data_IF_624488046617
#
_entry.id   IF_624488046617
#
_cell.length_a   1.000
_cell.length_b   1.000
_cell.length_c   1.000
_cell.angle_alpha   90.00
_cell.angle_beta   90.00
_cell.angle_gamma   90.00
#
_symmetry.space_group_name_H-M   'P 1'
#
loop_
_entity.id
_entity.type
_entity.pdbx_description
1 polymer ?
#
# COMPACT_ATOMS: atom_id res chain seq x y z
N UNK A 1 8.03 -20.20 8.16
CA UNK A 1 6.86 -18.82 7.38
C UNK A 1 6.39 -19.72 6.49
N UNK A 2 4.45 -19.65 6.69
CA UNK A 2 4.04 -20.04 5.39
C UNK A 2 4.68 -19.59 3.87
N UNK A 3 4.81 -20.31 3.11
CA UNK A 3 5.12 -19.18 1.65
C UNK A 3 4.43 -18.55 1.03
N UNK A 4 4.21 -17.43 1.59
CA UNK A 4 3.51 -15.97 1.57
C UNK A 4 4.30 -15.97 -0.18
N UNK A 5 3.40 -15.77 -1.07
CA UNK A 5 3.56 -15.54 -2.32
C UNK A 5 3.29 -13.66 -2.50
N UNK A 6 4.86 -13.24 -1.78
CA UNK A 6 4.74 -11.85 -2.24
C UNK A 6 4.52 -11.20 -3.22
N UNK A 7 4.97 -11.91 -4.51
CA UNK A 7 4.63 -11.20 -5.61
C UNK A 7 2.55 -11.12 -6.02
N UNK A 8 1.86 -12.47 -5.18
CA UNK A 8 0.63 -12.56 -5.02
C UNK A 8 -0.39 -11.51 -4.33
N UNK A 9 0.90 -11.36 -3.58
CA UNK A 9 0.02 -10.06 -2.42
C UNK A 9 0.38 -8.96 -2.67
N UNK A 10 1.02 -8.55 -3.56
CA UNK A 10 1.75 -7.00 -4.04
C UNK A 10 0.26 -7.07 -5.30
N UNK A 11 0.14 -7.82 -6.01
CA UNK A 11 -1.24 -7.83 -6.77
C UNK A 11 -2.31 -7.21 -6.63
N UNK A 12 -2.47 -8.21 -5.07
CA UNK A 12 -3.85 -7.85 -4.66
C UNK A 12 -3.78 -6.65 -3.85
N UNK A 13 -3.25 -5.95 -3.05
CA UNK A 13 -3.05 -4.79 -2.61
C UNK A 13 -3.07 -3.66 -3.78
N UNK A 14 -2.52 -3.89 -4.78
CA UNK A 14 -2.21 -2.85 -5.82
C UNK A 14 -4.44 -3.17 -6.62
N UNK A 15 -4.57 -4.34 -6.60
CA UNK A 15 -5.96 -4.47 -7.40
C UNK A 15 -6.95 -3.69 -5.91
N UNK A 16 -7.05 -4.12 -4.85
CA UNK A 16 -7.54 -3.28 -3.59
C UNK A 16 -7.67 -1.55 -4.12
N UNK A 17 -6.36 -1.21 -3.85
CA UNK A 17 -6.22 0.03 -4.10
C UNK A 17 -7.21 0.93 -5.60
N UNK A 18 -6.92 0.08 -6.58
CA UNK A 18 -7.95 1.17 -7.73
C UNK A 18 -8.81 0.42 -7.15
N UNK A 19 -9.67 -0.17 -6.75
CA UNK A 19 -11.19 -0.60 -5.90
C UNK A 19 -11.30 0.75 -5.28
N UNK A 20 -10.17 1.31 -4.40
CA UNK A 20 -11.24 2.56 -3.45
C UNK A 20 -10.78 3.44 -4.01
N UNK A 21 -10.08 3.81 -5.26
CA UNK A 21 -9.93 4.65 -6.76
C UNK A 21 -11.55 4.76 -6.97
N UNK A 22 -12.14 3.74 -7.42
CA UNK A 22 -13.07 3.32 -8.58
C UNK A 22 -14.57 3.88 -7.66
N UNK A 23 -14.63 3.60 -5.96
CA UNK A 23 -15.23 3.76 -4.96
C UNK A 23 -14.96 5.12 -4.59
N UNK A 24 -14.05 5.93 -4.45
CA UNK A 24 -13.82 7.68 -4.44
C UNK A 24 -14.53 8.15 -5.15
N UNK A 25 -15.02 7.52 -6.96
CA UNK A 25 -15.22 8.84 -7.77
C UNK A 25 -16.95 7.85 -7.80
N UNK A 26 -16.97 6.86 -7.07
CA UNK A 26 -18.76 6.52 -7.20
C UNK A 26 -19.48 7.35 -5.91
N UNK A 27 -18.43 7.20 -4.64
CA UNK A 27 -19.14 7.94 -3.26
C UNK A 27 -18.46 8.86 -3.06
N UNK A 28 -18.85 10.17 -3.57
CA UNK A 28 -17.96 11.74 -3.76
C UNK A 28 -18.32 12.15 -1.84
N UNK A 29 -19.42 11.79 -1.23
CA UNK A 29 -19.34 12.55 0.09
C UNK A 29 -18.14 11.55 1.10
N UNK A 30 -17.60 10.31 0.27
CA UNK A 30 -16.56 9.62 0.92
C UNK A 30 -15.09 9.47 0.29
N UNK A 31 -15.05 10.31 -0.82
CA UNK A 31 -14.16 10.48 -1.61
C UNK A 31 -12.57 10.95 -0.87
N UNK A 32 -12.70 11.44 -0.22
CA UNK A 32 -11.40 11.63 0.76
C UNK A 32 -11.07 10.45 1.97
N UNK A 33 -12.39 9.84 2.59
CA UNK A 33 -11.75 8.99 2.96
C UNK A 33 -11.22 7.45 2.17
N UNK A 34 -11.57 6.73 1.13
CA UNK A 34 -11.63 5.87 -0.50
C UNK A 34 -10.06 6.11 -0.78
N UNK A 35 -10.19 7.91 -0.78
CA UNK A 35 -8.60 8.04 -1.52
C UNK A 35 -7.54 7.82 -0.23
N UNK A 36 -7.68 7.65 0.76
CA UNK A 36 -6.90 7.51 1.67
C UNK A 36 -6.45 6.30 1.74
N UNK A 37 -7.77 5.28 2.02
CA UNK A 37 -6.99 3.92 2.00
C UNK A 37 -6.41 3.24 0.82
N UNK A 38 -6.71 4.44 -0.87
CA UNK A 38 -5.90 3.38 -1.52
C UNK A 38 -4.01 4.20 -1.38
N UNK A 39 -3.87 4.99 -1.05
CA UNK A 39 -2.67 5.49 -0.53
C UNK A 39 -2.09 5.04 0.60
N UNK A 40 -3.18 4.07 1.95
CA UNK A 40 -2.82 3.19 2.40
C UNK A 40 -2.07 1.87 1.17
N UNK A 41 -2.75 1.59 0.09
CA UNK A 41 -2.57 0.35 0.15
C UNK A 41 -1.46 0.64 -1.21
N UNK A 42 -0.87 1.91 -1.35
CA UNK A 42 0.36 2.28 -1.90
C UNK A 42 1.87 1.70 -0.87
N UNK A 43 1.61 2.32 0.49
CA UNK A 43 2.21 2.20 1.23
C UNK A 43 2.64 1.07 1.81
N UNK A 44 1.84 -0.11 1.67
CA UNK A 44 1.45 -1.39 1.95
C UNK A 44 2.43 -2.20 0.77
N UNK A 45 1.77 -1.80 -0.28
CA UNK A 45 2.90 -2.05 -1.67
C UNK A 45 4.27 -1.82 -1.42
N UNK A 46 4.88 -1.07 -0.73
CA UNK A 46 6.02 -0.60 -0.50
C UNK A 46 6.61 -1.52 0.24
N UNK A 47 5.98 -2.39 1.25
CA UNK A 47 6.43 -3.71 2.19
C UNK A 47 6.60 -4.88 1.30
N UNK A 48 5.30 -5.29 0.57
CA UNK A 48 5.55 -5.97 -0.25
C UNK A 48 7.00 -6.29 -1.41
N UNK A 49 7.33 -5.11 -1.68
CA UNK A 49 8.45 -5.02 -2.88
C UNK A 49 9.47 -5.16 -1.98
N UNK A 50 9.78 -4.54 -0.77
CA UNK A 50 11.10 -4.57 -0.06
C UNK A 50 11.15 -6.43 0.11
N UNK A 51 10.34 -7.04 0.58
CA UNK A 51 10.12 -8.62 1.22
C UNK A 51 10.76 -9.19 -0.32
N UNK A 52 9.96 -8.79 -1.29
CA UNK A 52 10.25 -9.36 -2.86
C UNK A 52 11.43 -9.30 -3.06
N UNK A 53 12.12 -7.93 -2.96
CA UNK A 53 13.59 -8.27 -3.85
C UNK A 53 14.17 -8.74 -2.13
N UNK A 54 14.09 -8.85 -1.24
CA UNK A 54 14.89 -9.41 0.12
C UNK A 54 14.84 -11.43 -0.66
N UNK A 55 13.81 -11.54 -0.99
CA UNK A 55 13.34 -13.00 -1.73
C UNK A 55 14.43 -12.95 -2.89
N UNK A 56 14.72 -12.71 -3.53
CA UNK A 56 14.88 -12.69 -5.05
C UNK A 56 16.36 -11.90 -4.69
N UNK A 57 16.66 -11.11 -4.47
CA UNK A 57 18.51 -10.33 -4.20
C UNK A 57 19.25 -10.80 -3.44
N UNK A 58 18.39 -11.18 -1.86
CA UNK A 58 19.01 -11.66 -0.47
C UNK A 58 19.57 -10.36 -0.08
N UNK A 59 19.22 -9.09 -0.53
CA UNK A 59 18.98 -8.10 0.14
C UNK A 59 18.18 -6.86 -0.30
N UNK A 60 18.04 -5.84 0.66
CA UNK A 60 17.05 -5.18 -0.03
C UNK A 60 16.86 -4.04 0.79
N UNK A 61 16.61 -2.40 0.04
CA UNK A 61 17.10 -1.01 0.92
C UNK A 61 15.49 -1.00 2.25
N UNK A 62 16.20 -0.62 2.85
CA UNK A 62 15.35 -0.43 4.61
C UNK A 62 14.42 0.84 3.85
N UNK A 63 14.83 1.67 3.02
CA UNK A 63 14.53 3.10 2.47
C UNK A 63 12.56 2.54 1.96
N UNK A 64 12.49 1.23 1.76
CA UNK A 64 11.40 0.79 1.31
C UNK A 64 10.40 0.89 2.56
N UNK A 65 10.66 0.15 3.32
CA UNK A 65 9.92 0.01 4.38
C UNK A 65 9.84 1.71 5.24
N UNK A 66 10.42 2.42 5.41
CA UNK A 66 10.71 3.57 5.77
C UNK A 66 9.65 4.75 5.35
N UNK A 67 9.94 4.53 3.80
CA UNK A 67 8.68 5.11 2.77
C UNK A 67 7.36 4.99 3.05
N UNK A 68 7.10 3.69 3.27
CA UNK A 68 5.87 3.31 3.48
C UNK A 68 5.39 3.74 4.90
N UNK A 69 6.12 3.57 5.81
CA UNK A 69 5.65 4.21 7.13
C UNK A 69 5.66 5.71 6.83
N UNK A 70 6.21 6.10 6.37
CA UNK A 70 6.15 7.73 6.02
C UNK A 70 4.80 8.26 5.49
N UNK A 71 4.76 6.92 4.04
CA UNK A 71 3.16 7.24 3.74
C UNK A 71 1.84 6.93 4.56
N UNK A 72 2.33 5.85 5.22
CA UNK A 72 0.87 5.15 5.90
C UNK A 72 0.23 6.96 6.91
N UNK A 73 1.97 7.55 7.80
CA UNK A 73 1.60 8.36 8.46
C UNK A 73 1.33 9.17 7.70
N UNK A 74 1.24 9.98 6.68
CA UNK A 74 1.25 11.17 6.15
C UNK A 74 -0.73 11.07 5.87
N UNK A 75 -1.10 10.19 5.04
CA UNK A 75 -2.28 9.51 4.98
C UNK A 75 -3.24 9.95 6.19
N UNK A 76 -2.60 8.88 7.33
CA UNK A 76 -3.72 9.40 8.65
C UNK A 76 -4.26 10.61 8.84
N UNK A 77 -2.94 11.60 8.85
CA UNK A 77 -2.62 12.75 8.92
C UNK A 77 -3.86 13.93 8.31
N UNK A 78 -3.20 13.66 6.72
CA UNK A 78 -4.25 14.25 6.22
C UNK A 78 -5.47 14.01 5.69
N UNK A 79 -6.20 12.39 5.70
CA UNK A 79 -7.20 12.10 5.17
C UNK A 79 -8.21 11.50 6.35
N UNK A 80 -7.49 11.22 7.85
CA UNK A 80 -8.63 10.90 8.95
C UNK A 80 -8.49 11.95 10.51
N UNK A 81 -7.46 12.92 9.73
CA UNK A 81 -7.59 14.30 10.78
C UNK A 81 -8.19 15.56 9.74
#
# INVERSE_FOLDING_TARGET
>A
MKNIDWKKCQLSILSIGVLFCVFSLVFKEYHRLFLGFAWMCIGLNGICFYFLELKEKGSSSKLYILGAIIVIILVIFIYFF
#
